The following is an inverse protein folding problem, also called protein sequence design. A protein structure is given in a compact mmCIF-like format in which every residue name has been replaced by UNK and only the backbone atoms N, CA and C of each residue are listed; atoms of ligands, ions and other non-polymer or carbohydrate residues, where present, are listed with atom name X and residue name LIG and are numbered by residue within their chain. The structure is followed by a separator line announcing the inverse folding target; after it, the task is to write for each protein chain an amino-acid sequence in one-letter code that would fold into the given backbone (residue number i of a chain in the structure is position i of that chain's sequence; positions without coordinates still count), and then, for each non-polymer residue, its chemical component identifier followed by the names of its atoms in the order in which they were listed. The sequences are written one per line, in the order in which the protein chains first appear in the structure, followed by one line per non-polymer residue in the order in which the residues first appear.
data_IF_215614310157
#
_entry.id   IF_215614310157
#
_cell.length_a   1.000
_cell.length_b   1.000
_cell.length_c   1.000
_cell.angle_alpha   90.00
_cell.angle_beta   90.00
_cell.angle_gamma   90.00
#
_symmetry.space_group_name_H-M   'P 1'
#
loop_
_entity.id
_entity.type
_entity.pdbx_description
1 polymer ?
#
# COMPACT_ATOMS: atom_id res chain seq x y z
N UNK A 1 39.61 -31.71 -13.20
CA UNK A 1 39.45 -30.65 -14.01
C UNK A 1 37.95 -30.68 -13.53
N UNK A 2 37.93 -29.68 -12.76
CA UNK A 2 36.49 -28.78 -12.77
C UNK A 2 36.04 -28.35 -14.10
N UNK A 3 34.52 -28.73 -14.01
CA UNK A 3 33.67 -27.94 -15.16
C UNK A 3 33.22 -26.45 -15.37
N UNK A 4 33.53 -25.75 -15.56
CA UNK A 4 33.40 -24.33 -15.20
C UNK A 4 32.63 -24.27 -16.50
N UNK A 5 31.00 -24.35 -15.85
CA UNK A 5 30.01 -24.29 -16.72
C UNK A 5 29.93 -22.72 -17.01
N UNK A 6 30.22 -21.97 -17.85
CA UNK A 6 29.65 -20.38 -18.47
C UNK A 6 28.38 -20.15 -18.11
N UNK A 7 28.32 -19.19 -16.90
CA UNK A 7 27.09 -18.56 -16.58
C UNK A 7 26.17 -17.90 -17.88
N UNK A 8 25.14 -18.48 -18.13
CA UNK A 8 24.51 -17.29 -19.10
C UNK A 8 24.43 -15.72 -18.94
N UNK A 9 24.09 -14.80 -19.40
CA UNK A 9 23.97 -13.78 -19.21
C UNK A 9 22.40 -13.27 -17.97
N UNK A 10 22.01 -14.29 -18.44
CA UNK A 10 20.27 -14.18 -17.76
C UNK A 10 20.77 -15.05 -16.37
N UNK A 11 21.47 -15.70 -15.81
CA UNK A 11 22.34 -16.35 -14.82
C UNK A 11 23.21 -15.41 -14.15
N UNK A 12 23.76 -14.64 -14.60
CA UNK A 12 24.49 -13.36 -14.05
C UNK A 12 23.36 -12.45 -13.92
N UNK A 13 22.24 -12.29 -14.66
CA UNK A 13 21.24 -11.11 -14.37
C UNK A 13 20.58 -11.71 -13.07
N UNK A 14 20.16 -13.07 -13.32
CA UNK A 14 19.36 -13.72 -11.35
C UNK A 14 20.69 -13.49 -10.60
N UNK A 15 21.91 -13.30 -11.10
CA UNK A 15 22.39 -13.28 -9.51
C UNK A 15 23.04 -12.22 -9.04
N UNK A 16 22.70 -11.56 -9.52
CA UNK A 16 22.83 -9.66 -9.25
C UNK A 16 21.18 -9.30 -8.78
N UNK A 17 20.19 -9.58 -8.93
CA UNK A 17 19.15 -8.72 -8.82
C UNK A 17 18.46 -7.71 -9.95
N UNK A 18 17.18 -7.47 -9.63
CA UNK A 18 16.43 -6.49 -10.63
C UNK A 18 16.87 -5.40 -10.35
N UNK A 19 17.26 -4.80 -11.21
CA UNK A 19 17.08 -3.03 -11.66
C UNK A 19 16.32 -2.32 -12.35
N UNK A 20 15.59 -1.77 -12.09
CA UNK A 20 14.39 -0.87 -12.95
C UNK A 20 14.85 0.16 -13.01
N UNK A 21 14.86 0.57 -14.53
CA UNK A 21 14.75 1.94 -15.60
C UNK A 21 14.20 2.94 -14.35
N UNK A 22 13.50 3.15 -13.82
CA UNK A 22 12.84 4.20 -12.80
C UNK A 22 13.63 4.75 -11.35
N UNK A 23 14.78 3.82 -11.45
CA UNK A 23 15.97 4.00 -10.45
C UNK A 23 16.68 5.21 -10.44
N UNK A 24 17.12 5.22 -12.18
CA UNK A 24 18.03 6.01 -12.73
C UNK A 24 17.75 7.42 -12.82
N UNK A 25 16.05 7.62 -12.59
CA UNK A 25 15.16 9.09 -12.58
C UNK A 25 15.29 9.49 -11.19
N UNK A 26 15.49 8.43 -10.21
CA UNK A 26 15.34 8.99 -8.86
C UNK A 26 15.83 10.76 -8.80
N UNK A 27 15.32 12.01 -7.81
CA UNK A 27 16.07 12.99 -7.55
C UNK A 27 17.05 12.70 -6.63
N UNK A 28 17.11 12.14 -5.74
CA UNK A 28 17.97 11.56 -4.55
C UNK A 28 19.49 11.82 -5.21
N UNK A 29 20.29 12.51 -4.15
CA UNK A 29 21.70 12.11 -4.70
C UNK A 29 22.18 10.44 -3.59
N UNK A 30 21.82 9.52 -4.45
CA UNK A 30 22.62 8.44 -4.26
C UNK A 30 23.98 8.02 -4.75
N UNK A 31 24.82 7.21 -3.45
CA UNK A 31 25.90 6.55 -3.63
C UNK A 31 25.88 5.28 -4.86
N UNK A 32 26.93 5.14 -5.57
CA UNK A 32 27.37 4.30 -6.34
C UNK A 32 27.29 2.37 -5.88
N UNK A 33 26.76 2.56 -4.44
CA UNK A 33 27.26 1.30 -3.71
C UNK A 33 25.90 0.72 -3.74
N UNK A 34 25.92 -0.60 -4.30
CA UNK A 34 24.44 -1.36 -4.98
C UNK A 34 24.47 -2.38 -3.60
N UNK A 35 23.34 -2.56 -3.28
CA UNK A 35 23.00 -4.09 -2.30
C UNK A 35 22.39 -5.12 -2.90
N UNK A 36 22.24 -6.12 -3.24
CA UNK A 36 21.09 -7.33 -4.03
C UNK A 36 20.38 -7.84 -2.48
N UNK A 37 19.20 -7.34 -2.35
CA UNK A 37 18.48 -7.65 -1.41
C UNK A 37 17.06 -8.78 -2.26
N UNK A 38 16.91 -9.80 -1.51
CA UNK A 38 15.76 -11.16 -0.95
C UNK A 38 14.88 -10.57 -0.79
N UNK A 39 13.67 -10.82 -1.28
CA UNK A 39 12.25 -10.45 -1.12
C UNK A 39 11.07 -11.98 -1.42
N UNK A 40 10.79 -12.43 -0.28
CA UNK A 40 9.62 -13.51 -0.72
C UNK A 40 10.06 -14.56 -0.10
N UNK A 41 10.09 -16.04 -0.17
CA UNK A 41 10.21 -17.13 0.42
C UNK A 41 10.33 -18.17 -0.74
N UNK A 42 11.09 -18.80 -0.69
CA UNK A 42 11.78 -20.85 -1.47
C UNK A 42 11.21 -19.70 -2.96
N UNK A 43 10.46 -20.43 -3.93
CA UNK A 43 10.44 -20.40 -5.37
C UNK A 43 9.75 -19.36 -5.20
N UNK A 44 9.24 -18.29 -4.41
CA UNK A 44 8.54 -16.97 -4.88
C UNK A 44 9.52 -15.66 -4.45
N UNK A 45 10.50 -16.49 -4.17
CA UNK A 45 11.97 -15.32 -3.78
C UNK A 45 12.62 -14.31 -4.91
N UNK A 46 12.56 -12.93 -5.25
CA UNK A 46 12.82 -12.40 -6.15
C UNK A 46 14.40 -11.69 -5.40
N UNK A 47 15.60 -11.58 -5.99
CA UNK A 47 16.64 -10.42 -5.92
C UNK A 47 16.36 -9.33 -6.23
N UNK A 48 16.84 -8.28 -5.72
CA UNK A 48 16.04 -6.59 -6.41
C UNK A 48 17.98 -6.19 -5.78
N UNK A 49 18.05 -5.06 -6.46
CA UNK A 49 19.78 -3.93 -6.48
C UNK A 49 18.98 -2.86 -6.23
N UNK A 50 19.31 -2.55 -4.93
CA UNK A 50 19.21 -1.40 -4.25
C UNK A 50 20.49 -0.52 -3.87
N UNK A 51 20.02 0.84 -4.09
CA UNK A 51 21.23 2.05 -3.67
C UNK A 51 21.26 1.69 -2.01
N UNK A 52 22.80 1.18 -1.51
CA UNK A 52 22.96 1.03 0.20
C UNK A 52 22.42 2.39 0.87
N UNK A 53 22.69 3.07 0.37
CA UNK A 53 22.76 4.48 1.37
C UNK A 53 20.43 4.93 1.05
N UNK A 54 20.04 4.66 -0.02
CA UNK A 54 18.43 4.87 -0.29
C UNK A 54 17.66 3.96 1.41
N UNK A 55 18.73 2.68 1.71
CA UNK A 55 17.88 2.13 2.84
C UNK A 55 18.40 2.55 3.86
N UNK A 56 19.62 2.52 4.28
CA UNK A 56 21.01 2.82 5.10
C UNK A 56 20.67 4.66 5.65
N UNK A 57 20.14 5.54 4.97
CA UNK A 57 20.12 6.90 5.01
C UNK A 57 19.34 7.62 5.26
N UNK A 58 18.46 7.65 3.46
CA UNK A 58 17.49 7.94 3.05
C UNK A 58 15.93 7.86 4.01
N UNK A 59 15.74 6.49 3.64
CA UNK A 59 14.62 5.36 4.03
C UNK A 59 14.24 4.93 5.58
N UNK A 60 15.62 4.58 6.49
CA UNK A 60 15.73 3.82 7.53
C UNK A 60 14.49 3.34 8.23
N UNK A 61 13.35 4.04 8.59
CA UNK A 61 12.10 3.87 9.07
C UNK A 61 11.56 2.70 8.10
N UNK A 62 11.41 3.11 6.76
CA UNK A 62 10.57 2.28 5.68
C UNK A 62 11.37 0.73 5.63
N UNK A 63 12.69 0.79 5.67
CA UNK A 63 13.11 -0.77 5.47
C UNK A 63 13.95 -1.23 6.79
N UNK A 64 13.27 -0.90 7.86
CA UNK A 64 14.00 -1.01 9.01
C UNK A 64 13.64 -2.77 9.20
N UNK A 65 13.17 -3.40 8.54
CA UNK A 65 12.96 -4.89 8.39
C UNK A 65 14.22 -5.58 7.06
N UNK A 66 14.45 -4.84 6.64
CA UNK A 66 15.99 -5.44 6.06
C UNK A 66 16.85 -5.69 6.58
N UNK A 67 17.69 -6.98 7.10
CA UNK A 67 18.62 -7.42 7.36
C UNK A 67 19.63 -7.47 6.52
N UNK A 68 20.70 -6.65 6.51
CA UNK A 68 22.08 -6.51 5.84
C UNK A 68 22.90 -7.40 6.29
N UNK A 69 23.52 -7.96 5.60
CA UNK A 69 24.93 -9.24 5.55
C UNK A 69 26.21 -8.50 5.18
N UNK A 70 26.89 -8.01 5.88
CA UNK A 70 28.39 -8.12 5.21
C UNK A 70 29.34 -9.09 4.98
N UNK A 71 29.87 -9.10 3.62
CA UNK A 71 30.68 -9.99 3.29
C UNK A 71 32.18 -9.59 3.15
N UNK A 72 33.29 -9.32 4.16
CA UNK A 72 34.30 -8.73 4.81
C UNK A 72 33.80 -7.39 5.08
N UNK A 73 34.64 -6.42 4.55
CA UNK A 73 34.14 -4.77 5.10
C UNK A 73 33.23 -3.84 4.05
N UNK A 74 32.29 -4.52 3.03
CA UNK A 74 31.60 -4.43 2.09
C UNK A 74 29.68 -4.96 2.61
N UNK A 75 29.28 -4.27 2.48
CA UNK A 75 27.53 -4.52 2.83
C UNK A 75 27.40 -5.17 1.43
N UNK A 76 26.76 -6.35 1.33
CA UNK A 76 26.77 -6.89 0.00
C UNK A 76 25.46 -7.61 -0.24
N UNK A 77 25.05 -7.91 0.74
CA UNK A 77 23.45 -8.67 0.57
C UNK A 77 22.49 -8.29 2.08
N UNK A 78 21.63 -8.25 1.15
CA UNK A 78 19.95 -7.71 2.31
C UNK A 78 18.53 -8.70 2.11
N UNK A 79 18.13 -9.19 3.15
CA UNK A 79 17.23 -10.06 2.82
C UNK A 79 16.07 -9.23 4.14
N UNK A 80 14.95 -9.17 3.15
CA UNK A 80 13.72 -8.83 4.08
C UNK A 80 12.80 -9.76 4.82
N UNK A 81 12.43 -9.51 6.19
CA UNK A 81 12.74 -9.89 7.04
C UNK A 81 11.71 -11.19 6.70
N UNK A 82 11.92 -12.49 7.17
CA UNK A 82 11.56 -13.84 6.74
C UNK A 82 10.05 -14.20 8.10
N UNK A 83 9.92 -13.44 8.69
CA UNK A 83 8.94 -13.51 9.31
C UNK A 83 7.73 -12.55 9.04
N UNK A 84 7.59 -11.58 8.64
CA UNK A 84 6.57 -10.92 7.82
C UNK A 84 6.92 -11.12 6.32
N UNK A 85 5.65 -11.96 5.86
CA UNK A 85 6.03 -12.11 4.23
C UNK A 85 5.57 -10.90 3.44
N UNK A 86 6.43 -10.13 3.13
CA UNK A 86 6.29 -8.98 1.67
C UNK A 86 6.54 -9.86 0.41
N UNK A 87 5.35 -9.68 0.04
CA UNK A 87 4.99 -10.20 -1.72
C UNK A 87 6.19 -9.28 -1.97
N UNK A 88 6.77 -9.49 -3.28
CA UNK A 88 7.85 -8.65 -4.38
C UNK A 88 7.27 -7.54 -4.42
N UNK A 89 5.95 -7.95 -4.93
CA UNK A 89 5.39 -6.15 -5.72
C UNK A 89 4.91 -5.36 -4.80
N UNK A 90 4.97 -6.07 -3.60
CA UNK A 90 4.88 -4.83 -2.56
C UNK A 90 5.99 -3.81 -2.12
N UNK A 91 7.27 -5.25 -2.63
CA UNK A 91 8.23 -3.88 -2.06
C UNK A 91 8.80 -3.46 -3.35
N UNK A 92 8.76 -3.69 -4.42
CA UNK A 92 8.79 -2.51 -5.42
C UNK A 92 8.07 -1.05 -5.46
N UNK A 93 6.74 -1.24 -4.80
CA UNK A 93 6.11 -0.34 -4.37
C UNK A 93 7.00 0.49 -3.29
N UNK A 94 7.39 -0.11 -2.31
CA UNK A 94 7.95 0.55 -1.37
C UNK A 94 9.52 1.00 -1.98
N UNK A 95 9.88 0.80 -3.05
CA UNK A 95 10.96 0.98 -3.67
C UNK A 95 10.79 2.05 -4.22
N UNK A 96 9.56 2.46 -5.32
CA UNK A 96 9.14 3.20 -6.00
C UNK A 96 8.57 4.64 -5.12
N UNK A 97 8.40 4.21 -4.16
CA UNK A 97 7.98 5.67 -3.17
C UNK A 97 9.48 5.84 -2.28
N UNK A 98 10.00 5.28 -2.13
CA UNK A 98 11.48 5.86 -1.30
C UNK A 98 12.20 6.07 -2.42
N UNK A 99 12.52 5.87 -3.59
CA UNK A 99 13.36 6.46 -4.98
C UNK A 99 12.50 8.04 -5.69
N UNK A 100 11.45 8.08 -5.67
CA UNK A 100 10.42 8.89 -5.74
C UNK A 100 9.52 10.14 -4.90
N UNK A 101 9.01 9.32 -3.68
CA UNK A 101 8.61 10.28 -2.75
C UNK A 101 7.39 10.07 -3.20
N UNK A 102 6.46 9.41 -4.36
CA UNK A 102 5.21 8.68 -4.93
C UNK A 102 5.02 7.57 -5.55
N UNK A 103 4.13 6.94 -5.52
CA UNK A 103 3.42 5.47 -5.99
C UNK A 103 3.12 5.96 -7.61
N UNK A 104 3.53 4.96 -8.46
CA UNK A 104 3.67 5.18 -9.69
C UNK A 104 1.80 5.12 -10.35
N UNK A 105 1.37 5.36 -10.91
CA UNK A 105 0.21 5.48 -11.63
C UNK A 105 -0.57 4.33 -11.68
N UNK A 106 0.82 3.26 -12.43
CA UNK A 106 0.11 2.03 -12.58
C UNK A 106 0.35 0.84 -11.65
N UNK A 107 0.67 1.54 -10.36
CA UNK A 107 0.56 0.95 -8.68
C UNK A 107 -1.28 -0.50 -8.89
N UNK A 108 -1.06 -1.33 -8.66
CA UNK A 108 -2.39 -2.35 -8.51
C UNK A 108 -2.69 -1.56 -7.38
N UNK A 109 -3.82 -1.75 -7.74
CA UNK A 109 -5.05 -1.38 -5.70
C UNK A 109 -4.93 -2.21 -4.78
N UNK A 110 -4.69 -3.44 -4.95
CA UNK A 110 -4.25 -4.62 -4.28
C UNK A 110 -2.83 -4.25 -3.26
N UNK A 111 -1.72 -3.79 -4.23
CA UNK A 111 -0.17 -3.27 -3.95
C UNK A 111 -0.57 -2.10 -2.65
N UNK A 112 -1.38 -1.30 -3.48
CA UNK A 112 -1.98 -0.36 -2.76
C UNK A 112 -2.23 -0.22 -1.14
N UNK A 113 -2.98 -0.99 -1.01
CA UNK A 113 -3.73 -1.81 0.17
C UNK A 113 -2.60 -2.55 1.16
N UNK A 114 -2.06 -2.83 0.53
CA UNK A 114 -0.51 -3.84 1.10
C UNK A 114 0.37 -3.14 1.35
N UNK A 115 0.43 -1.90 0.81
CA UNK A 115 1.36 -1.20 1.03
C UNK A 115 0.88 -0.39 2.76
N UNK A 116 -0.47 -0.01 2.68
CA UNK A 116 -0.87 0.83 3.82
C UNK A 116 -1.14 -0.12 5.11
N UNK A 117 -1.21 -1.12 5.01
CA UNK A 117 -1.00 -2.19 5.82
C UNK A 117 0.01 -2.39 6.21
N UNK A 118 1.52 -2.36 5.65
CA UNK A 118 2.75 -2.07 5.93
C UNK A 118 2.86 -1.08 6.24
N UNK A 119 1.96 0.08 6.16
CA UNK A 119 3.17 1.65 6.53
C UNK A 119 2.60 1.77 8.18
N UNK A 120 0.82 0.82 8.50
CA UNK A 120 0.44 1.03 9.93
C UNK A 120 1.11 0.41 10.44
N UNK A 121 1.32 -0.81 9.99
CA UNK A 121 1.70 -1.85 11.69
C UNK A 121 3.13 -1.48 11.32
N UNK A 122 3.83 -0.42 10.99
CA UNK A 122 4.87 0.26 11.08
C UNK A 122 5.21 2.07 11.43
N UNK A 123 3.79 2.36 11.99
CA UNK A 123 3.34 3.52 12.39
C UNK A 123 4.01 4.99 11.51
N UNK A 124 4.17 4.66 10.27
CA UNK A 124 4.74 5.30 8.97
C UNK A 124 3.83 6.24 8.52
N UNK A 125 2.99 7.38 9.20
CA UNK A 125 2.06 8.06 9.56
C UNK A 125 1.97 8.91 7.94
N UNK A 126 2.99 9.36 7.92
CA UNK A 126 2.93 10.61 6.62
C UNK A 126 2.72 9.32 5.11
N UNK A 127 3.31 8.30 5.24
CA UNK A 127 3.15 6.91 4.26
C UNK A 127 1.83 6.89 4.56
N UNK A 128 1.01 6.23 5.33
CA UNK A 128 -0.54 5.84 5.45
C UNK A 128 -1.12 7.36 5.28
N UNK A 129 -1.00 8.79 4.92
CA UNK A 129 -1.64 9.56 4.46
C UNK A 129 -1.66 9.56 3.16
N UNK A 130 -0.43 9.54 2.51
CA UNK A 130 -0.26 9.55 1.10
C UNK A 130 -1.10 8.34 0.16
N UNK A 131 -0.89 6.97 0.98
CA UNK A 131 -1.21 5.89 0.26
C UNK A 131 -2.81 5.93 0.44
N UNK A 132 -3.41 6.65 1.17
CA UNK A 132 -5.02 6.55 1.37
C UNK A 132 -5.34 8.03 0.75
N UNK A 133 -4.53 8.87 0.21
CA UNK A 133 -5.24 9.73 -0.98
C UNK A 133 -4.85 9.16 -2.04
N UNK A 134 -3.95 8.33 -2.67
CA UNK A 134 -3.50 7.54 -4.02
C UNK A 134 -4.87 6.60 -3.50
N UNK A 135 -5.10 6.01 -2.47
CA UNK A 135 -6.73 4.37 -2.65
C UNK A 135 -7.37 5.19 -2.86
N UNK A 136 -7.91 6.28 -2.18
CA UNK A 136 -9.27 7.34 -2.60
C UNK A 136 -9.40 7.90 -4.20
N UNK A 137 -8.32 8.10 -4.68
CA UNK A 137 -8.02 8.64 -5.93
C UNK A 137 -8.23 7.61 -7.07
N UNK A 138 -7.75 6.23 -6.54
CA UNK A 138 -7.94 5.60 -7.45
C UNK A 138 -9.25 4.49 -7.83
N UNK A 139 -9.73 4.93 -6.28
CA UNK A 139 -11.30 3.89 -6.22
C UNK A 139 -12.08 5.68 -7.36
N UNK A 140 -12.11 6.66 -6.67
CA UNK A 140 -12.65 7.86 -7.97
C UNK A 140 -12.62 7.41 -9.33
N UNK A 141 -10.78 7.49 -9.51
CA UNK A 141 -11.05 8.13 -11.14
C UNK A 141 -10.66 6.69 -11.85
N UNK A 142 -11.29 5.59 -11.93
CA UNK A 142 -11.52 4.47 -12.41
C UNK A 142 -12.56 4.69 -13.30
N UNK A 143 -12.63 4.34 -14.40
CA UNK A 143 -13.17 4.43 -15.60
C UNK A 143 -13.47 2.71 -16.16
N UNK A 144 -14.74 2.03 -15.47
CA UNK A 144 -16.29 3.08 -14.87
C UNK A 144 -15.59 3.44 -13.36
N UNK A 145 -15.74 4.24 -12.31
CA UNK A 145 -15.72 4.49 -11.22
C UNK A 145 -15.94 3.05 -10.27
N UNK A 146 -15.48 2.77 -9.18
CA UNK A 146 -15.62 1.58 -8.42
C UNK A 146 -15.51 1.96 -7.18
N UNK A 147 -16.03 0.86 -6.07
CA UNK A 147 -16.93 1.10 -4.76
C UNK A 147 -15.74 -0.14 -4.50
N UNK A 148 -14.95 0.12 -3.41
CA UNK A 148 -14.58 -1.19 -2.34
C UNK A 148 -15.22 -2.51 -2.61
N UNK A 149 -15.03 -3.72 -3.33
CA UNK A 149 -15.65 -4.93 -2.79
C UNK A 149 -15.34 -5.64 -1.50
N UNK A 150 -16.06 -6.45 -1.29
CA UNK A 150 -16.04 -7.66 -0.18
C UNK A 150 -14.91 -8.04 0.72
N UNK A 151 -14.03 -8.74 -0.74
CA UNK A 151 -12.63 -9.05 -0.96
C UNK A 151 -11.65 -7.28 -0.10
N UNK A 152 -11.73 -6.47 -0.69
CA UNK A 152 -10.91 -5.53 0.19
C UNK A 152 -11.59 -4.53 1.44
N UNK A 153 -12.53 -4.81 1.78
CA UNK A 153 -13.16 -4.34 2.85
C UNK A 153 -12.62 -5.82 3.95
N UNK A 154 -13.15 -6.76 3.36
CA UNK A 154 -12.24 -7.99 4.17
C UNK A 154 -10.96 -7.48 4.65
N UNK A 155 -9.94 -6.97 3.14
CA UNK A 155 -8.38 -6.57 3.81
C UNK A 155 -8.27 -5.39 4.73
N UNK A 156 -8.71 -4.89 4.59
CA UNK A 156 -8.82 -3.69 5.26
C UNK A 156 -9.02 -3.64 6.73
N UNK A 157 -10.34 -4.32 7.57
CA UNK A 157 -10.74 -4.33 8.65
C UNK A 157 -10.14 -5.92 8.97
N UNK A 158 -9.86 -6.68 8.60
CA UNK A 158 -9.02 -7.42 9.21
C UNK A 158 -7.17 -6.97 9.71
N UNK A 159 -6.68 -6.01 8.89
CA UNK A 159 -5.32 -6.11 8.83
C UNK A 159 -4.92 -4.37 9.35
N UNK A 160 -5.81 -3.43 9.76
CA UNK A 160 -6.11 -2.40 10.33
C UNK A 160 -6.92 -1.89 11.38
N UNK A 161 -6.00 -1.18 12.21
CA UNK A 161 -6.35 -0.70 13.35
C UNK A 161 -7.85 -0.16 13.33
N UNK A 162 -8.61 -0.06 14.58
CA UNK A 162 -10.46 -0.25 14.95
C UNK A 162 -10.31 1.23 13.92
N UNK A 163 -9.66 2.53 14.33
CA UNK A 163 -9.87 3.28 14.33
C UNK A 163 -8.70 4.57 12.93
N UNK A 164 -8.47 3.07 12.41
CA UNK A 164 -7.35 3.84 10.84
C UNK A 164 -8.13 4.81 10.05
N UNK A 165 -7.80 5.55 9.35
CA UNK A 165 -8.59 6.25 8.38
C UNK A 165 -8.75 5.28 7.40
N UNK A 166 -8.02 3.57 7.09
CA UNK A 166 -8.90 2.93 6.23
C UNK A 166 -10.23 2.39 6.29
N UNK A 167 -10.46 2.16 7.54
CA UNK A 167 -11.77 1.60 7.88
C UNK A 167 -12.29 2.89 7.81
N UNK A 168 -12.47 4.13 8.39
CA UNK A 168 -12.84 4.80 8.16
C UNK A 168 -13.55 5.02 6.50
N UNK A 169 -13.00 4.98 5.61
CA UNK A 169 -12.87 5.51 4.44
C UNK A 169 -14.18 3.78 3.88
N UNK A 170 -13.49 2.77 4.40
CA UNK A 170 -14.30 1.66 3.62
C UNK A 170 -16.09 1.41 4.23
N UNK A 171 -16.23 2.31 5.66
CA UNK A 171 -17.27 2.09 6.42
C UNK A 171 -17.84 3.27 5.60
N UNK A 172 -17.37 4.32 5.36
CA UNK A 172 -18.75 5.25 4.38
C UNK A 172 -18.61 4.83 3.20
N UNK A 173 -17.58 4.23 2.32
CA UNK A 173 -17.55 3.50 1.03
C UNK A 173 -19.00 2.24 1.38
N UNK A 174 -19.58 1.63 2.03
CA UNK A 174 -20.20 0.50 2.83
C UNK A 174 -21.47 1.19 3.23
N UNK A 175 -21.38 2.16 3.87
CA UNK A 175 -22.97 2.85 4.36
C UNK A 175 -23.48 3.75 2.75
N UNK A 176 -22.67 4.24 2.00
CA UNK A 176 -22.96 4.85 1.25
C UNK A 176 -23.60 3.95 -0.14
N UNK A 177 -23.12 2.49 -0.31
CA UNK A 177 -23.82 1.35 -1.04
C UNK A 177 -25.07 0.85 -0.26
N UNK A 178 -24.88 0.90 1.03
CA UNK A 178 -26.33 0.34 1.76
C UNK A 178 -27.44 1.70 1.43
N UNK A 179 -26.93 3.01 1.52
CA UNK A 179 -28.22 3.71 1.40
C UNK A 179 -28.92 4.22 -0.08
N UNK A 180 -28.16 4.15 -0.78
CA UNK A 180 -28.27 4.24 -2.46
C UNK A 180 -28.39 3.05 -3.23
N UNK A 181 -29.95 2.46 -3.67
CA UNK A 181 -30.09 1.90 -4.38
C UNK A 181 -29.28 1.80 -6.09
N UNK A 182 -27.85 2.63 -5.58
CA UNK A 182 -27.06 3.23 -7.52
C UNK A 182 -26.23 1.68 -7.32
N UNK A 183 -26.10 1.90 -8.76
CA UNK A 183 -25.32 0.21 -9.32
C UNK A 183 -23.98 0.71 -9.29
N UNK A 184 -23.72 -0.82 -9.23
CA UNK A 184 -22.12 -0.93 -9.50
C UNK A 184 -21.91 -0.93 -10.99
N UNK A 185 -20.09 -0.97 -11.25
CA UNK A 185 -20.09 -0.69 -12.51
C UNK A 185 -20.34 -2.08 -13.61
N UNK A 186 -20.12 -3.33 -12.78
CA UNK A 186 -20.43 -4.63 -12.99
C UNK A 186 -21.89 -5.35 -12.82
N UNK A 187 -22.16 -4.26 -12.05
CA UNK A 187 -23.70 -5.57 -11.62
C UNK A 187 -24.52 -4.23 -11.68
N UNK A 188 -25.68 -4.06 -12.32
CA UNK A 188 -26.92 -2.68 -12.21
C UNK A 188 -27.54 -2.90 -10.95
N UNK A 189 -27.01 -3.61 -9.73
CA UNK A 189 -28.02 -3.93 -8.37
C UNK A 189 -26.60 -4.29 -7.66
N UNK A 190 -25.87 -3.86 -6.39
CA UNK A 190 -25.54 -4.35 -5.56
C UNK A 190 -26.58 -5.59 -5.09
N UNK A 191 -26.71 -6.97 -5.26
CA UNK A 191 -27.40 -7.36 -4.85
C UNK A 191 -27.21 -7.55 -3.41
N UNK A 192 -28.13 -7.14 -2.57
CA UNK A 192 -28.25 -7.60 -1.04
C UNK A 192 -27.61 -8.32 -0.33
N UNK A 193 -27.62 -9.26 -0.92
CA UNK A 193 -26.75 -10.54 -0.79
C UNK A 193 -25.28 -10.62 -0.56
N UNK A 194 -24.67 -10.03 -1.44
CA UNK A 194 -23.36 -9.53 -1.55
C UNK A 194 -22.92 -8.60 -0.58
N UNK A 195 -23.76 -7.15 -0.44
CA UNK A 195 -23.35 -6.35 0.66
C UNK A 195 -23.75 -7.33 2.28
N UNK A 196 -24.94 -8.25 2.31
CA UNK A 196 -24.98 -8.98 3.31
C UNK A 196 -23.69 -9.75 4.10
N UNK A 197 -23.16 -10.47 2.53
CA UNK A 197 -22.02 -11.74 3.17
C UNK A 197 -21.03 -10.44 3.08
N UNK A 198 -20.61 -9.61 3.02
CA UNK A 198 -19.24 -8.40 3.59
C UNK A 198 -19.72 -7.90 5.05
N UNK A 199 -21.14 -8.13 5.27
CA UNK A 199 -20.88 -7.76 6.58
C UNK A 199 -21.17 -8.70 7.53
N UNK A 200 -21.35 -10.19 6.95
CA UNK A 200 -21.47 -11.06 7.58
C UNK A 200 -19.85 -11.38 7.91
N UNK A 201 -19.04 -11.88 7.15
CA UNK A 201 -17.79 -12.13 7.05
C UNK A 201 -16.84 -10.84 7.63
N UNK A 202 -17.01 -9.67 7.38
CA UNK A 202 -16.09 -8.60 7.57
C UNK A 202 -16.41 -8.31 9.50
N UNK A 203 -15.69 -8.60 10.36
CA UNK A 203 -16.01 -8.62 11.69
C UNK A 203 -16.06 -6.66 12.14
N UNK A 204 -17.20 -6.41 12.88
CA UNK A 204 -17.11 -4.75 13.34
C UNK A 204 -17.89 -3.79 12.13
N UNK A 205 -17.44 -4.27 10.65
CA UNK A 205 -18.01 -3.29 9.52
C UNK A 205 -19.76 -2.76 9.68
N UNK A 206 -20.18 -3.98 10.22
CA UNK A 206 -21.88 -3.43 10.64
C UNK A 206 -21.60 -2.64 11.52
N UNK A 207 -21.40 -2.73 13.07
CA UNK A 207 -21.60 -2.22 13.92
C UNK A 207 -21.00 -0.56 13.87
N UNK A 208 -19.90 -0.40 13.09
CA UNK A 208 -19.12 1.08 12.97
C UNK A 208 -20.07 1.35 11.83
N UNK A 209 -20.80 0.95 10.51
CA UNK A 209 -21.64 1.71 9.99
C UNK A 209 -22.88 1.90 10.67
N UNK A 210 -23.00 1.14 11.66
CA UNK A 210 -25.09 1.26 12.07
C UNK A 210 -24.30 2.75 13.47
N UNK A 211 -23.26 2.82 13.52
CA UNK A 211 -22.71 3.74 14.55
C UNK A 211 -22.22 5.16 13.91
N UNK A 212 -21.92 5.38 12.72
CA UNK A 212 -21.56 6.02 11.43
C UNK A 212 -22.96 6.81 11.33
N UNK A 213 -24.01 5.58 11.34
CA UNK A 213 -25.14 6.19 11.13
C UNK A 213 -26.32 6.87 12.04
N UNK A 214 -25.81 6.47 13.15
CA UNK A 214 -26.69 6.48 14.33
C UNK A 214 -26.13 7.74 15.06
N UNK A 215 -25.12 8.54 15.15
CA UNK A 215 -24.74 9.61 15.50
C UNK A 215 -25.73 10.75 15.69
N UNK A 216 -26.34 11.16 16.20
CA UNK A 216 -27.30 12.42 17.15
C UNK A 216 -26.64 13.09 16.78
N UNK A 217 -26.31 13.94 16.05
CA UNK A 217 -25.79 15.58 16.06
C UNK A 217 -24.40 15.59 15.27
N UNK A 218 -23.68 14.94 14.54
CA UNK A 218 -23.23 15.03 13.31
C UNK A 218 -23.86 15.01 11.90
N UNK A 219 -23.60 15.50 11.04
CA UNK A 219 -24.77 15.45 9.59
C UNK A 219 -23.74 14.25 8.63
N UNK A 220 -23.52 12.90 8.59
CA UNK A 220 -23.24 12.23 8.24
C UNK A 220 -24.29 12.02 7.00
N UNK A 221 -23.96 12.56 6.20
CA UNK A 221 -24.70 13.04 4.40
C UNK A 221 -24.59 11.64 3.76
N UNK A 222 -25.53 10.39 4.06
CA UNK A 222 -25.49 9.64 2.83
C UNK A 222 -25.35 9.34 1.75
N UNK A 223 -25.97 10.18 1.25
CA UNK A 223 -25.56 10.71 -0.15
C UNK A 223 -24.42 11.46 -0.73
N UNK A 224 -23.27 11.48 0.44
CA UNK A 224 -21.81 12.18 0.08
C UNK A 224 -21.11 11.21 -0.32
N UNK A 225 -20.48 10.69 -1.29
CA UNK A 225 -19.90 9.59 -2.00
C UNK A 225 -18.56 9.72 -1.28
N UNK A 226 -17.97 9.01 -0.48
CA UNK A 226 -16.88 8.96 0.58
C UNK A 226 -15.72 9.10 -0.76
N UNK A 227 -15.58 9.10 -1.69
CA UNK A 227 -14.44 9.08 -2.75
C UNK A 227 -14.42 10.46 -3.60
N UNK A 228 -15.39 11.37 -2.64
CA UNK A 228 -15.51 12.80 -3.19
C UNK A 228 -15.22 13.65 -2.07
N UNK A 229 -14.66 12.87 -0.95
CA UNK A 229 -14.74 13.45 0.67
C UNK A 229 -13.03 13.97 0.14
N UNK A 230 -12.76 15.61 1.19
CA UNK A 230 -12.06 15.99 1.01
C UNK A 230 -10.93 14.96 1.45
N UNK A 231 -9.66 14.60 0.69
CA UNK A 231 -8.43 14.16 1.22
C UNK A 231 -8.01 13.99 2.65
N UNK A 232 -8.16 15.38 3.10
CA UNK A 232 -7.87 15.60 4.54
C UNK A 232 -9.02 14.95 5.86
N UNK A 233 -9.84 14.42 5.39
CA UNK A 233 -10.95 13.36 6.27
C UNK A 233 -9.94 12.35 6.61
N UNK A 234 -9.15 11.60 5.58
CA UNK A 234 -8.87 10.60 5.66
C UNK A 234 -6.96 10.36 6.33
N UNK A 235 -6.87 11.66 7.10
CA UNK A 235 -5.54 11.95 7.26
C UNK A 235 -5.54 11.84 9.14
N UNK A 236 -4.28 11.58 9.52
CA UNK A 236 -4.12 11.62 10.68
C UNK A 236 -4.00 12.70 11.80
N UNK A 237 -4.42 13.75 11.27
CA UNK A 237 -4.36 15.14 11.82
C UNK A 237 -6.11 14.96 12.32
N UNK A 238 -6.14 15.82 13.10
CA UNK A 238 -7.21 16.33 13.42
C UNK A 238 -8.35 16.67 13.09
N UNK A 239 -9.81 16.11 12.80
CA UNK A 239 -10.55 16.61 11.82
C UNK A 239 -11.07 18.37 12.12
N UNK A 240 -10.60 19.48 11.14
CA UNK A 240 -10.67 20.17 10.97
C UNK A 240 -8.94 21.42 10.99
N UNK A 241 -8.48 20.49 11.44
CA UNK A 241 -6.72 21.40 11.04
C UNK A 241 -6.48 21.40 9.90
N UNK A 242 -5.51 22.24 9.58
CA UNK A 242 -4.54 22.67 7.80
C UNK A 242 -4.03 21.21 7.92
N UNK A 243 -4.28 19.96 6.85
CA UNK A 243 -3.62 19.24 6.66
C UNK A 243 -1.88 19.87 6.66
N UNK A 244 -1.19 19.60 6.76
CA UNK A 244 0.46 19.53 6.31
C UNK A 244 0.05 19.04 4.94
N UNK A 245 0.36 19.94 3.96
CA UNK A 245 0.38 19.28 2.30
C UNK A 245 0.96 18.08 2.51
N UNK A 246 0.58 16.73 2.37
CA UNK A 246 1.32 15.71 2.41
C UNK A 246 0.68 15.19 0.83
N UNK A 247 1.23 15.82 0.10
CA UNK A 247 1.14 15.41 -1.61
C UNK A 247 2.22 14.84 -1.76
N UNK A 248 2.05 13.50 -2.80
CA UNK A 248 3.24 13.00 -3.84
C UNK A 248 3.87 13.89 -4.27
N UNK A 249 5.56 14.28 -3.85
CA UNK A 249 6.17 15.43 -4.70
C UNK A 249 5.89 14.89 -6.47
N UNK A 250 5.41 15.54 -6.97
CA UNK A 250 5.44 16.33 -8.42
C UNK A 250 6.82 15.37 -9.40
#
# INVERSE_FOLDING_TARGET
MGSYTKQTPAQLAASVGKFFGWQRTSRLELSKEMVSITVGKDKDAQKFLVHSDLITYHHPRLFCDVRMSKVGNEILRGYFDVYQQLHPEVFIGLLQFAYHGKFLPETPLEILWQLYIYAENRRLIDVEDILMNRIVSTYKNNKPSIFPDARHMQLGYSNTRKDSAARRFLTMCYAHLLNRNTQFPAHPICYNEALADAAKNVDGLLLETLNLMKWRGTSYDADKDARDASPCLYHHHAWGTKCPNFQEKA
#
